data_IF_269913719471
#
_entry.id   IF_269913719471
#
_cell.length_a   1.000
_cell.length_b   1.000
_cell.length_c   1.000
_cell.angle_alpha   90.00
_cell.angle_beta   90.00
_cell.angle_gamma   90.00
#
_symmetry.space_group_name_H-M   'P 1'
#
loop_
_entity.id
_entity.type
_entity.pdbx_description
1 polymer ?
#
# COMPACT_ATOMS: atom_id res chain seq x y z
N UNK A 1 -2.89 -1.59 15.23
CA UNK A 1 -1.88 -1.50 13.99
C UNK A 1 -2.86 -1.55 12.72
N UNK A 2 -3.25 -0.11 12.12
CA UNK A 2 -4.10 -0.43 10.59
C UNK A 2 -3.34 -1.37 10.21
N UNK A 3 -3.68 -1.99 9.96
CA UNK A 3 -2.93 -3.59 8.54
C UNK A 3 -3.29 -3.11 7.09
N UNK A 4 -2.22 -3.10 6.42
CA UNK A 4 -2.08 -2.67 4.93
C UNK A 4 -3.10 -4.36 4.21
N UNK A 5 -3.01 -3.98 3.16
CA UNK A 5 -3.76 -5.28 2.15
C UNK A 5 -3.00 -6.49 2.41
N UNK A 6 -1.66 -6.63 2.55
CA UNK A 6 -0.80 -7.79 2.40
C UNK A 6 -0.95 -8.44 3.69
N UNK A 7 -0.72 -7.60 4.87
CA UNK A 7 -1.08 -8.11 6.63
C UNK A 7 -2.11 -8.71 6.55
N UNK A 8 -3.10 -8.53 5.84
CA UNK A 8 -4.90 -9.02 5.76
C UNK A 8 -4.76 -10.39 5.16
N UNK A 9 -3.78 -10.49 4.41
CA UNK A 9 -4.06 -12.35 4.02
C UNK A 9 -3.39 -12.76 5.14
N UNK A 10 -3.75 -13.15 6.19
CA UNK A 10 -2.65 -14.33 6.98
C UNK A 10 -2.79 -15.38 6.27
N UNK A 11 -3.75 -16.24 6.01
CA UNK A 11 -3.70 -17.50 5.38
C UNK A 11 -2.88 -17.67 4.66
N UNK A 12 -2.82 -16.91 3.65
CA UNK A 12 -1.98 -16.92 2.49
C UNK A 12 -0.47 -16.24 2.45
N UNK A 13 -0.09 -15.75 3.00
CA UNK A 13 1.11 -14.82 3.54
C UNK A 13 1.60 -15.14 5.09
N UNK A 14 1.23 -16.03 6.26
CA UNK A 14 1.33 -15.59 7.10
C UNK A 14 1.03 -14.49 8.37
N UNK A 15 1.00 -15.38 9.63
CA UNK A 15 0.87 -14.03 10.48
C UNK A 15 1.73 -12.88 10.48
N UNK A 16 1.40 -11.67 11.51
CA UNK A 16 1.77 -10.28 11.65
C UNK A 16 3.84 -11.06 11.94
N UNK A 17 4.00 -12.15 12.58
CA UNK A 17 5.63 -12.70 12.57
C UNK A 17 5.94 -12.80 11.60
N UNK A 18 5.58 -13.20 10.34
CA UNK A 18 6.21 -13.40 9.07
C UNK A 18 6.63 -12.26 8.27
N UNK A 19 6.37 -11.06 8.55
CA UNK A 19 6.72 -10.03 8.09
C UNK A 19 7.84 -9.07 9.49
N UNK A 20 8.91 -8.44 8.65
CA UNK A 20 9.40 -7.71 9.51
C UNK A 20 9.78 -6.21 8.49
N UNK A 21 9.36 -4.97 9.38
CA UNK A 21 10.16 -3.94 8.43
C UNK A 21 11.57 -3.60 9.27
N UNK A 22 12.17 -3.38 8.42
CA UNK A 22 13.64 -2.81 8.86
C UNK A 22 13.66 -1.33 8.47
N UNK A 23 14.20 -0.17 9.18
CA UNK A 23 14.90 0.93 9.22
C UNK A 23 16.16 1.04 9.62
N UNK A 24 16.56 1.62 8.20
CA UNK A 24 18.31 1.93 8.56
C UNK A 24 18.43 3.41 8.86
N UNK A 25 18.60 3.48 10.27
CA UNK A 25 19.05 4.66 11.17
C UNK A 25 20.79 4.85 12.04
N UNK A 26 20.99 6.07 11.61
CA UNK A 26 22.46 6.34 12.28
C UNK A 26 22.26 6.00 14.14
N UNK A 27 23.50 5.62 14.17
CA UNK A 27 23.00 5.36 16.33
C UNK A 27 22.77 6.54 16.81
N UNK A 28 21.90 7.88 16.56
CA UNK A 28 21.22 8.56 17.45
C UNK A 28 19.68 8.16 16.96
N UNK A 29 19.44 7.28 16.27
CA UNK A 29 18.44 6.82 15.37
C UNK A 29 18.19 8.19 14.45
N UNK A 30 18.99 8.93 14.29
CA UNK A 30 18.75 9.62 12.89
C UNK A 30 18.56 9.41 11.62
N UNK A 31 18.35 10.07 10.83
CA UNK A 31 18.73 10.01 9.16
C UNK A 31 20.26 9.28 8.99
N UNK A 32 20.83 8.61 8.64
CA UNK A 32 22.17 8.19 8.18
C UNK A 32 22.51 9.09 7.22
N UNK A 33 23.90 9.61 8.06
CA UNK A 33 24.64 10.49 6.73
C UNK A 33 25.23 9.89 5.77
N UNK A 34 25.92 10.81 4.22
CA UNK A 34 25.59 10.46 3.21
C UNK A 34 26.81 9.21 2.72
N UNK A 35 27.60 9.24 3.99
CA UNK A 35 29.21 8.47 3.47
C UNK A 35 28.92 6.91 4.21
N UNK A 36 27.78 7.08 5.21
CA UNK A 36 27.16 5.53 5.66
C UNK A 36 26.29 5.44 4.23
N UNK A 37 25.89 5.89 3.92
CA UNK A 37 25.04 5.40 2.29
C UNK A 37 25.99 4.47 1.17
N UNK A 38 27.02 5.26 0.93
CA UNK A 38 27.84 4.95 -0.01
C UNK A 38 29.02 3.89 0.65
N UNK A 39 29.32 3.70 2.01
CA UNK A 39 30.26 2.70 2.57
C UNK A 39 29.47 1.28 2.26
N UNK A 40 28.10 1.62 1.96
CA UNK A 40 27.27 0.36 2.71
C UNK A 40 26.24 0.11 1.32
N UNK A 41 26.48 0.78 0.64
CA UNK A 41 25.58 0.63 -0.89
C UNK A 41 25.46 -0.02 -1.45
N UNK A 42 26.57 -1.25 -1.48
CA UNK A 42 26.29 -2.61 -1.85
C UNK A 42 25.83 -3.53 -1.46
N UNK A 43 26.06 -3.47 0.12
CA UNK A 43 25.11 -4.36 0.84
C UNK A 43 23.78 -3.78 0.67
N UNK A 44 23.56 -2.78 0.58
CA UNK A 44 21.80 -2.76 0.83
C UNK A 44 21.30 -2.91 -0.75
N UNK A 45 22.14 -2.83 -1.92
CA UNK A 45 21.77 -3.31 -3.01
C UNK A 45 21.72 -4.81 -2.89
N UNK A 46 22.49 -5.67 -2.20
CA UNK A 46 22.22 -7.12 -1.94
C UNK A 46 21.83 -7.67 -1.18
N UNK A 47 20.93 -6.66 -0.53
CA UNK A 47 19.91 -7.16 0.65
C UNK A 47 18.24 -6.90 -0.43
N UNK A 48 18.22 -5.56 -1.16
CA UNK A 48 17.22 -5.57 -2.21
C UNK A 48 16.99 -6.44 -3.08
N UNK A 49 18.29 -6.59 -3.73
CA UNK A 49 18.29 -7.49 -5.00
C UNK A 49 17.67 -8.87 -4.40
N UNK A 50 17.75 -8.91 -2.93
CA UNK A 50 17.40 -10.60 -2.39
C UNK A 50 18.45 -11.78 -2.33
N UNK A 51 19.91 -10.90 -2.85
CA UNK A 51 20.84 -11.41 -2.53
C UNK A 51 21.32 -11.60 -1.43
N UNK A 52 21.33 -11.41 0.05
CA UNK A 52 21.54 -11.22 1.23
C UNK A 52 19.44 -11.58 1.89
N UNK A 53 19.93 -12.27 3.11
CA UNK A 53 18.70 -12.69 3.59
C UNK A 53 19.16 -11.75 5.07
N UNK A 54 17.97 -11.11 5.84
CA UNK A 54 17.79 -11.03 7.26
C UNK A 54 17.78 -12.11 8.43
N UNK A 55 18.64 -12.69 9.00
CA UNK A 55 18.33 -13.50 9.85
C UNK A 55 17.74 -12.84 11.39
N UNK A 56 16.71 -13.24 11.86
CA UNK A 56 16.09 -13.37 13.13
C UNK A 56 15.53 -13.72 14.37
N UNK A 57 16.37 -14.17 14.92
CA UNK A 57 16.43 -15.52 15.57
C UNK A 57 16.05 -16.44 14.68
N UNK A 58 15.41 -17.73 14.84
CA UNK A 58 15.23 -19.02 13.76
C UNK A 58 14.69 -18.03 12.48
N UNK A 59 14.25 -16.87 12.01
CA UNK A 59 13.81 -16.82 11.09
C UNK A 59 14.57 -15.78 9.78
N UNK A 60 14.33 -16.18 8.74
CA UNK A 60 15.23 -15.73 7.82
C UNK A 60 14.01 -14.81 7.09
N UNK A 61 14.65 -13.79 6.63
CA UNK A 61 13.27 -12.69 6.41
C UNK A 61 14.42 -12.15 4.83
N UNK A 62 13.62 -12.33 3.96
CA UNK A 62 14.01 -11.76 2.69
C UNK A 62 13.28 -10.05 2.24
N UNK A 63 14.02 -9.60 1.30
CA UNK A 63 13.34 -8.56 0.71
C UNK A 63 12.09 -8.68 0.11
N UNK A 64 10.62 -8.07 0.91
CA UNK A 64 10.00 -8.01 0.04
C UNK A 64 9.60 -7.16 -0.85
N UNK A 65 9.39 -5.77 -0.19
CA UNK A 65 9.04 -4.54 -1.14
C UNK A 65 9.52 -3.28 -0.45
N UNK A 66 9.26 -2.19 -0.60
CA UNK A 66 9.41 -0.36 -0.50
C UNK A 66 9.06 0.48 -1.43
N UNK A 67 7.88 1.50 -0.90
CA UNK A 67 7.36 2.45 -1.72
C UNK A 67 8.82 3.29 -1.79
N UNK A 68 8.07 4.42 -2.69
CA UNK A 68 9.05 5.64 -2.93
C UNK A 68 9.60 6.56 -1.18
N UNK A 69 8.22 6.57 -0.59
CA UNK A 69 8.66 6.96 0.89
C UNK A 69 9.33 6.69 1.53
N UNK A 70 8.77 5.12 1.53
CA UNK A 70 9.84 4.06 2.67
C UNK A 70 11.28 4.39 1.70
N UNK A 71 11.49 4.15 0.79
CA UNK A 71 12.99 4.22 0.52
C UNK A 71 13.48 5.53 0.51
N UNK A 72 12.96 6.45 0.67
CA UNK A 72 13.47 8.16 0.95
C UNK A 72 13.37 8.10 2.80
N UNK A 73 12.84 7.56 3.36
CA UNK A 73 12.71 6.87 5.11
C UNK A 73 13.58 5.96 4.95
N UNK A 74 14.40 5.28 4.54
CA UNK A 74 15.16 3.68 4.24
C UNK A 74 14.63 2.41 5.16
N UNK A 75 13.00 2.91 5.26
CA UNK A 75 12.45 1.44 5.36
C UNK A 75 11.95 0.62 4.27
N UNK A 76 12.32 -0.38 4.64
CA UNK A 76 12.30 -1.86 3.64
C UNK A 76 11.21 -3.20 4.52
N UNK A 77 10.60 -3.21 3.42
CA UNK A 77 9.40 -4.34 4.08
C UNK A 77 10.61 -6.30 3.65
N UNK A 78 10.42 -6.66 5.03
CA UNK A 78 10.73 -8.28 4.75
C UNK A 78 9.78 -9.04 5.09
N UNK A 79 10.08 -10.41 4.23
CA UNK A 79 9.26 -11.67 4.42
C UNK A 79 9.87 -13.28 5.07
N UNK A 80 8.89 -13.41 5.78
CA UNK A 80 9.87 -14.67 6.38
C UNK A 80 8.72 -16.00 5.44
N UNK A 81 9.63 -17.24 4.87
CA UNK A 81 8.56 -17.89 4.04
C UNK A 81 7.56 -18.70 5.14
N UNK A 82 5.81 -18.47 4.22
CA UNK A 82 4.94 -18.86 5.26
C UNK A 82 4.23 -20.18 3.81
N UNK A 83 3.97 -21.84 4.77
CA UNK A 83 3.79 -22.75 3.67
C UNK A 83 4.72 -22.68 2.34
N UNK A 84 6.02 -22.58 2.25
CA UNK A 84 6.52 -22.13 0.58
C UNK A 84 6.06 -20.73 0.06
N UNK A 85 5.14 -20.27 0.51
CA UNK A 85 4.99 -18.84 0.25
C UNK A 85 6.26 -18.16 0.22
N UNK A 86 6.83 -17.25 -0.56
CA UNK A 86 7.71 -16.46 -0.50
C UNK A 86 7.55 -15.07 -0.72
N UNK A 87 8.34 -14.08 -0.61
CA UNK A 87 8.16 -12.81 -1.00
C UNK A 87 8.06 -12.29 -2.62
N UNK A 88 8.60 -13.55 -3.26
CA UNK A 88 8.36 -13.33 -4.53
C UNK A 88 7.21 -13.70 -5.06
N UNK A 89 6.55 -14.79 -4.77
CA UNK A 89 4.53 -15.14 -4.52
C UNK A 89 4.00 -13.68 -4.46
N UNK A 90 4.68 -13.04 -2.85
CA UNK A 90 3.35 -12.02 -2.56
C UNK A 90 3.46 -10.74 -3.74
N UNK A 91 5.02 -10.71 -4.51
CA UNK A 91 4.82 -9.34 -5.37
C UNK A 91 4.19 -9.72 -6.40
N UNK A 92 4.53 -10.93 -6.85
CA UNK A 92 3.21 -11.41 -7.84
C UNK A 92 1.54 -11.40 -7.68
N UNK A 93 1.75 -11.50 -6.45
CA UNK A 93 -0.32 -11.02 -6.06
C UNK A 93 -0.47 -9.41 -5.93
N UNK A 94 0.59 -8.78 -5.64
CA UNK A 94 0.01 -7.80 -5.54
C UNK A 94 -0.53 -7.12 -6.79
N UNK A 95 -0.31 -7.51 -8.04
CA UNK A 95 -0.95 -7.26 -9.76
C UNK A 95 -0.22 -7.15 -10.39
N UNK A 96 -0.96 -6.86 -11.67
CA UNK A 96 0.08 -6.97 -12.96
C UNK A 96 0.47 -5.61 -13.64
N UNK A 97 1.64 -5.16 -13.60
CA UNK A 97 2.34 -4.15 -13.47
C UNK A 97 3.17 -3.95 -14.97
N UNK A 98 2.62 -4.91 -15.54
CA UNK A 98 3.70 -5.43 -17.14
C UNK A 98 3.07 -4.64 -18.14
N UNK A 99 2.16 -3.33 -18.16
CA UNK A 99 2.07 -2.11 -18.83
C UNK A 99 2.92 -1.09 -18.38
N UNK A 100 2.98 -0.92 -17.08
CA UNK A 100 4.21 -0.06 -16.24
C UNK A 100 5.32 0.05 -17.11
N UNK A 101 5.52 0.95 -18.19
CA UNK A 101 7.16 1.00 -18.74
C UNK A 101 7.94 1.85 -17.90
N UNK A 102 7.49 2.98 -16.88
CA UNK A 102 8.10 3.80 -15.84
C UNK A 102 8.03 2.97 -14.50
N UNK A 103 9.56 2.40 -14.32
CA UNK A 103 9.69 2.15 -13.02
C UNK A 103 9.74 2.47 -11.40
N UNK A 104 9.36 4.05 -11.50
CA UNK A 104 8.98 4.62 -10.36
C UNK A 104 7.60 4.60 -10.56
N UNK A 105 6.33 5.10 -11.40
CA UNK A 105 5.34 4.58 -11.31
C UNK A 105 4.89 3.01 -11.48
N UNK A 106 5.63 2.00 -11.85
CA UNK A 106 5.38 0.61 -11.33
C UNK A 106 5.69 0.76 -9.43
N UNK A 107 7.00 1.23 -9.19
CA UNK A 107 7.08 1.07 -7.56
C UNK A 107 5.75 1.76 -6.85
N UNK A 108 5.12 2.99 -7.70
CA UNK A 108 4.38 3.75 -6.65
C UNK A 108 3.08 2.74 -6.62
N UNK A 109 2.44 2.03 -7.41
CA UNK A 109 1.67 1.13 -7.62
C UNK A 109 1.43 0.00 -6.85
N UNK A 110 2.74 -1.00 -6.91
CA UNK A 110 2.75 -2.16 -5.85
C UNK A 110 2.63 -1.62 -4.68
N UNK A 111 3.08 -0.71 -4.10
CA UNK A 111 3.27 -0.02 -2.88
C UNK A 111 1.87 0.38 -2.09
N UNK A 112 0.96 0.59 -2.83
CA UNK A 112 -0.35 0.95 -2.61
C UNK A 112 -1.11 -0.16 -1.68
N UNK A 113 -0.77 -1.34 -1.89
CA UNK A 113 -1.15 -2.76 -1.37
C UNK A 113 -0.18 -2.78 0.09
N UNK A 114 0.94 -1.99 0.54
CA UNK A 114 1.49 -1.76 1.89
C UNK A 114 1.16 -0.62 2.69
N UNK A 115 -0.34 0.26 2.16
CA UNK A 115 -0.29 1.42 3.15
C UNK A 115 -1.48 1.05 3.59
N UNK A 116 -1.21 1.54 4.95
CA UNK A 116 -2.08 1.22 6.27
C UNK A 116 -3.62 1.94 6.08
N UNK A 117 -4.48 0.77 5.99
CA UNK A 117 -6.00 1.42 5.74
C UNK A 117 -6.57 0.60 6.46
N UNK A 118 -7.93 1.18 6.94
CA UNK A 118 -8.86 0.55 7.35
C UNK A 118 -9.78 -0.43 6.40
N UNK A 119 -10.33 -1.59 6.58
CA UNK A 119 -10.92 -2.32 5.45
C UNK A 119 -12.36 -1.72 5.86
N UNK A 120 -12.64 -1.77 4.83
CA UNK A 120 -14.15 -1.05 4.95
C UNK A 120 -15.53 -2.33 4.18
N UNK A 121 -15.43 -1.49 3.17
CA UNK A 121 -16.36 -2.86 2.14
C UNK A 121 -15.68 -3.63 1.40
N UNK A 122 -16.26 -4.59 0.97
CA UNK A 122 -16.19 -5.48 0.57
C UNK A 122 -17.34 -5.55 -1.35
N UNK A 123 -17.10 -4.95 -2.08
CA UNK A 123 -17.94 -4.69 -3.51
C UNK A 123 -17.45 -5.66 -4.36
N UNK A 124 -18.99 -6.28 -4.91
CA UNK A 124 -18.95 -7.09 -5.99
C UNK A 124 -18.13 -6.07 -7.23
N UNK A 125 -18.26 -7.01 -8.52
CA UNK A 125 -18.01 -6.51 -9.48
C UNK A 125 -19.14 -5.48 -10.76
N UNK A 126 -20.41 -6.11 -10.03
CA UNK A 126 -21.56 -5.25 -10.61
C UNK A 126 -21.40 -4.15 -9.25
N UNK A 127 -21.16 -3.77 -8.17
CA UNK A 127 -21.51 -2.83 -7.69
C UNK A 127 -20.19 -1.42 -7.82
N UNK A 128 -19.49 -1.34 -8.95
CA UNK A 128 -18.03 -0.77 -9.63
C UNK A 128 -18.35 -0.83 -11.05
N UNK A 129 -18.48 0.41 -11.12
CA UNK A 129 -18.05 1.13 -12.33
C UNK A 129 -17.36 1.92 -12.55
N UNK A 130 -16.60 2.02 -13.83
CA UNK A 130 -15.54 2.91 -14.66
C UNK A 130 -16.04 3.83 -15.40
N UNK A 131 -15.95 4.95 -14.59
CA UNK A 131 -16.28 6.52 -15.16
C UNK A 131 -15.30 7.39 -16.25
N UNK A 132 -15.43 7.60 -17.47
CA UNK A 132 -14.32 8.49 -18.12
C UNK A 132 -14.23 9.89 -17.42
N UNK A 133 -13.14 10.92 -17.05
CA UNK A 133 -12.47 11.57 -17.21
C UNK A 133 -13.47 12.91 -17.74
N UNK A 134 -13.90 13.48 -16.41
CA UNK A 134 -14.34 15.25 -17.31
C UNK A 134 -13.08 15.73 -17.56
N UNK A 135 -13.41 16.27 -18.71
CA UNK A 135 -12.41 16.97 -19.76
C UNK A 135 -12.84 18.69 -20.03
N UNK A 136 -12.06 19.09 -20.01
CA UNK A 136 -12.29 20.28 -20.64
C UNK A 136 -12.18 20.72 -22.05
N UNK A 137 -12.67 22.18 -22.82
CA UNK A 137 -12.30 22.00 -23.94
C UNK A 137 -11.07 21.65 -24.69
N UNK A 138 -10.27 22.06 -23.53
CA UNK A 138 -8.70 21.75 -24.20
C UNK A 138 -8.04 19.98 -23.71
N UNK A 139 -8.70 19.44 -23.46
CA UNK A 139 -8.54 17.93 -22.98
C UNK A 139 -8.39 17.88 -21.58
N UNK A 140 -8.13 18.95 -21.12
CA UNK A 140 -7.78 18.74 -19.19
C UNK A 140 -8.58 17.94 -18.19
N UNK A 141 -8.10 17.61 -17.69
CA UNK A 141 -8.34 16.14 -16.96
C UNK A 141 -8.99 17.05 -15.40
N UNK A 142 -10.53 17.35 -15.04
CA UNK A 142 -11.13 17.50 -13.89
C UNK A 142 -10.91 16.84 -12.32
N UNK A 143 -11.42 15.76 -13.01
CA UNK A 143 -11.31 14.83 -12.05
C UNK A 143 -10.42 13.39 -11.26
N UNK A 144 -9.36 13.57 -11.83
CA UNK A 144 -8.39 12.78 -11.48
C UNK A 144 -8.11 12.54 -10.14
N UNK A 145 -8.36 11.22 -9.98
CA UNK A 145 -8.27 10.35 -8.58
C UNK A 145 -9.59 11.08 -7.77
N UNK A 146 -10.62 11.44 -8.82
CA UNK A 146 -11.72 11.73 -8.17
C UNK A 146 -12.62 10.47 -8.82
N UNK A 147 -13.97 9.78 -7.85
CA UNK A 147 -15.14 9.00 -7.94
C UNK A 147 -16.20 8.96 -7.22
N UNK A 148 -17.03 8.28 -7.82
CA UNK A 148 -18.65 8.82 -7.14
C UNK A 148 -19.14 7.68 -6.55
N UNK A 149 -19.71 7.65 -5.02
CA UNK A 149 -19.74 6.73 -4.10
C UNK A 149 -21.69 6.77 -3.74
N UNK A 150 -22.26 5.82 -3.74
CA UNK A 150 -23.53 5.95 -3.26
C UNK A 150 -23.54 6.45 -1.73
N UNK A 151 -24.73 7.08 -1.29
CA UNK A 151 -24.86 7.25 0.06
C UNK A 151 -24.92 6.77 0.61
N UNK A 152 -25.11 5.55 0.23
CA UNK A 152 -25.50 3.93 1.20
C UNK A 152 -23.79 3.05 1.39
N UNK A 153 -23.17 3.70 0.71
CA UNK A 153 -22.16 2.46 0.10
C UNK A 153 -21.15 3.90 1.54
N UNK A 154 -21.34 5.33 0.95
CA UNK A 154 -20.66 5.81 2.06
C UNK A 154 -20.97 6.03 3.22
N UNK A 155 -22.11 6.14 3.91
CA UNK A 155 -22.26 5.58 5.02
C UNK A 155 -21.99 4.59 5.77
N UNK A 156 -22.16 2.91 5.04
CA UNK A 156 -21.89 1.59 5.82
C UNK A 156 -20.24 1.94 6.01
N UNK A 157 -19.02 2.46 4.52
CA UNK A 157 -17.92 2.43 4.76
C UNK A 157 -17.55 3.41 6.16
N UNK A 158 -18.22 4.56 6.15
CA UNK A 158 -17.80 5.68 7.47
C UNK A 158 -18.54 5.03 8.89
N UNK A 159 -19.21 4.05 9.02
CA UNK A 159 -19.56 3.08 10.49
C UNK A 159 -18.74 2.06 10.51
N UNK A 160 -17.66 1.81 9.72
CA UNK A 160 -17.10 0.54 10.03
C UNK A 160 -15.82 1.26 10.24
N UNK A 161 -14.96 2.48 9.56
CA UNK A 161 -14.10 3.48 9.40
C UNK A 161 -14.33 3.75 11.23
N UNK A 162 -15.41 4.34 11.89
CA UNK A 162 -15.32 5.56 12.56
C UNK A 162 -16.68 5.33 13.44
N UNK A 163 -16.84 3.82 14.27
CA UNK A 163 -18.51 3.65 14.85
C UNK A 163 -18.72 4.85 15.39
N UNK A 164 -17.83 5.64 16.28
CA UNK A 164 -18.26 6.77 17.47
C UNK A 164 -18.83 7.58 17.10
N UNK A 165 -18.14 8.06 15.74
CA UNK A 165 -19.14 9.38 15.21
C UNK A 165 -20.83 9.32 14.92
N UNK A 166 -20.93 8.13 15.04
CA UNK A 166 -22.62 7.83 14.56
C UNK A 166 -23.24 8.58 15.73
N UNK A 167 -23.15 8.42 16.41
CA UNK A 167 -23.77 9.56 17.55
C UNK A 167 -23.70 10.93 17.56
N UNK A 168 -23.05 11.36 16.97
CA UNK A 168 -22.98 13.03 16.38
C UNK A 168 -23.76 13.48 15.39
N UNK A 169 -24.51 12.20 15.04
CA UNK A 169 -25.32 12.55 13.50
C UNK A 169 -24.25 13.30 12.24
N UNK A 170 -22.89 12.84 12.32
CA UNK A 170 -21.82 12.89 11.66
C UNK A 170 -21.81 12.35 10.11
N UNK A 171 -22.12 12.70 8.87
CA UNK A 171 -22.01 11.92 7.69
C UNK A 171 -20.53 12.80 6.90
N UNK A 172 -19.50 12.29 6.25
CA UNK A 172 -18.70 12.97 5.57
C UNK A 172 -19.69 13.08 4.37
N UNK A 173 -18.85 13.95 3.26
CA UNK A 173 -19.75 14.22 2.18
C UNK A 173 -18.79 13.54 1.09
N UNK A 174 -17.42 13.17 1.38
CA UNK A 174 -16.30 12.53 0.77
C UNK A 174 -15.36 11.44 1.92
N UNK A 175 -14.86 10.81 0.86
CA UNK A 175 -13.24 9.68 1.73
C UNK A 175 -12.17 9.68 0.85
N UNK A 176 -11.50 9.43 0.95
CA UNK A 176 -9.96 8.62 0.61
C UNK A 176 -10.02 7.25 0.84
N UNK A 177 -10.06 6.87 -0.42
CA UNK A 177 -9.86 5.32 -0.13
C UNK A 177 -8.90 4.53 -1.31
N UNK A 178 -8.59 3.40 -0.73
CA UNK A 178 -8.05 2.63 -1.83
C UNK A 178 -8.97 1.31 -2.44
N UNK A 179 -9.31 1.45 -3.55
CA UNK A 179 -9.96 0.01 -4.18
C UNK A 179 -9.32 -0.42 -5.04
N UNK A 180 -8.86 -1.91 -4.90
CA UNK A 180 -7.50 -3.08 -5.08
C UNK A 180 -6.56 -1.32 -5.65
N UNK A 181 -6.19 -1.77 -6.96
CA UNK A 181 -5.05 -0.77 -7.58
C UNK A 181 -5.46 0.94 -8.01
N UNK A 182 -6.46 1.27 -7.41
CA UNK A 182 -7.12 2.32 -7.41
C UNK A 182 -7.17 3.22 -6.33
N UNK A 183 -6.74 4.52 -6.23
CA UNK A 183 -6.58 5.26 -4.72
C UNK A 183 -6.87 6.91 -4.81
N UNK A 184 -7.93 7.46 -4.73
CA UNK A 184 -8.54 8.48 -4.48
C UNK A 184 -9.31 8.91 -3.59
N UNK A 185 -10.17 9.86 -3.81
CA UNK A 185 -11.31 10.36 -3.26
C UNK A 185 -12.36 9.97 -3.77
N UNK A 186 -13.92 9.55 -3.19
CA UNK A 186 -14.59 9.35 -3.31
C UNK A 186 -15.72 9.89 -2.73
N UNK A 187 -16.74 10.47 -3.82
CA UNK A 187 -17.65 12.17 -3.15
C UNK A 187 -19.23 11.54 -3.66
N UNK A 188 -19.69 11.57 -2.62
CA UNK A 188 -21.54 11.96 -3.19
C UNK A 188 -21.56 12.75 -4.10
N UNK A 189 -21.78 12.83 -5.36
CA UNK A 189 -22.20 13.51 -6.71
C UNK A 189 -23.76 13.38 -7.16
N UNK A 190 -24.03 14.41 -8.04
CA UNK A 190 -25.38 13.63 -8.35
C UNK A 190 -24.54 13.22 -10.10
N UNK A 191 -25.69 12.03 -10.62
CA UNK A 191 -25.32 11.60 -11.73
C UNK A 191 -25.06 12.55 -12.86
#
# INVERSE_FOLDING_TARGET
>A
MRGNRILREEERFGPGKNFCRVIIRDVDCGQPQLDFMKINEKWIQDMIMAKNNIQVGDQKFEFLWCSNSQLRDRSFWFHSDYKGCQAKNIREWMGDFSHEKCIGTRIARMALSLTGTTPTLKLLPNQIEKIDDVLDTQGRIFTDGAGKISPMALKEAFMIYNPELIEDNYMPCVIQARLNGIKGVFVIAPD
#
